data_IF_575451123813
#
_entry.id   IF_575451123813
#
_cell.length_a   1.000
_cell.length_b   1.000
_cell.length_c   1.000
_cell.angle_alpha   90.00
_cell.angle_beta   90.00
_cell.angle_gamma   90.00
#
_symmetry.space_group_name_H-M   'P 1'
#
loop_
_entity.id
_entity.type
_entity.pdbx_description
1 polymer ?
#
# COMPACT_ATOMS: atom_id res chain seq x y z
N UNK A 1 -9.25 -15.30 -6.34
CA UNK A 1 -8.01 -14.34 -6.89
C UNK A 1 -6.59 -13.91 -5.54
N UNK A 2 -5.84 -14.37 -5.14
CA UNK A 2 -4.64 -14.00 -3.95
C UNK A 2 -3.96 -13.67 -4.82
N UNK A 3 -4.07 -12.06 -4.47
CA UNK A 3 -2.97 -11.36 -5.00
C UNK A 3 -1.66 -11.24 -4.16
N UNK A 4 -0.66 -11.47 -4.23
CA UNK A 4 0.46 -11.25 -2.94
C UNK A 4 1.39 -9.79 -3.72
N UNK A 5 2.33 -9.02 -2.84
CA UNK A 5 2.53 -8.04 -3.33
C UNK A 5 3.96 -8.13 -1.84
N UNK A 6 5.11 -8.02 -2.35
CA UNK A 6 6.11 -7.92 -1.61
C UNK A 6 7.40 -6.29 -2.11
N UNK A 7 7.65 -5.80 -1.28
CA UNK A 7 8.07 -4.53 -1.53
C UNK A 7 9.43 -4.48 -0.75
N UNK A 8 10.40 -4.59 -1.98
CA UNK A 8 11.93 -3.89 -0.95
C UNK A 8 12.46 -2.73 -1.50
N UNK A 9 13.05 -2.18 -0.68
CA UNK A 9 13.81 -0.99 -0.31
C UNK A 9 15.04 -1.48 -0.36
N UNK A 10 16.01 -0.46 -0.88
CA UNK A 10 17.87 -0.86 -1.18
C UNK A 10 18.53 -0.07 -2.70
N UNK A 11 19.60 -0.25 -3.06
CA UNK A 11 19.71 -0.05 -3.87
C UNK A 11 19.08 -0.69 -5.10
N UNK A 12 19.57 -0.13 -6.10
CA UNK A 12 19.26 -0.45 -7.31
C UNK A 12 20.89 -0.62 -8.62
N UNK A 13 21.61 -1.45 -9.02
CA UNK A 13 22.29 -2.00 -9.46
C UNK A 13 22.54 -1.91 -11.03
N UNK A 14 20.97 -2.45 -11.50
CA UNK A 14 20.74 -2.21 -12.50
C UNK A 14 19.20 -2.26 -12.82
N UNK A 15 18.76 -0.97 -13.83
CA UNK A 15 17.22 -1.57 -14.03
C UNK A 15 17.43 -0.85 -15.65
N UNK A 16 17.14 -2.25 -16.34
CA UNK A 16 17.23 -2.53 -17.93
C UNK A 16 15.50 -1.69 -18.49
N UNK A 17 15.75 -0.72 -19.36
CA UNK A 17 14.31 -0.37 -19.97
C UNK A 17 13.58 -1.59 -20.69
N UNK A 18 12.66 -1.43 -19.96
CA UNK A 18 11.31 -2.61 -20.72
C UNK A 18 11.08 -3.78 -20.39
N UNK A 19 12.13 -4.22 -19.19
CA UNK A 19 11.93 -5.55 -18.39
C UNK A 19 12.07 -5.00 -16.85
N UNK A 20 11.12 -4.61 -16.36
CA UNK A 20 11.43 -5.13 -14.82
C UNK A 20 11.54 -5.83 -14.23
N UNK A 21 12.09 -7.58 -14.84
CA UNK A 21 12.39 -8.51 -14.32
C UNK A 21 13.99 -8.63 -14.20
N UNK A 22 14.77 -8.08 -15.02
CA UNK A 22 15.55 -8.45 -15.32
C UNK A 22 16.55 -7.13 -14.10
N UNK A 23 16.16 -6.01 -13.75
CA UNK A 23 16.70 -4.93 -12.76
C UNK A 23 17.21 -5.76 -11.65
N UNK A 24 18.28 -5.34 -10.88
CA UNK A 24 19.01 -6.25 -10.09
C UNK A 24 19.48 -4.82 -8.98
N UNK A 25 19.83 -5.69 -7.78
CA UNK A 25 20.49 -4.58 -6.38
C UNK A 25 19.61 -5.43 -5.62
N UNK A 26 19.97 -4.81 -4.31
CA UNK A 26 19.49 -4.75 -3.28
C UNK A 26 17.71 -4.71 -2.80
N UNK A 27 17.47 -3.90 -3.73
CA UNK A 27 15.30 -4.09 -3.42
C UNK A 27 15.08 -5.03 -4.09
N UNK A 28 15.72 -5.35 -5.53
CA UNK A 28 14.95 -6.49 -6.10
C UNK A 28 15.16 -7.73 -5.45
N UNK A 29 16.57 -8.29 -4.78
CA UNK A 29 16.77 -9.26 -3.79
C UNK A 29 15.90 -9.52 -2.85
N UNK A 30 15.61 -8.26 -1.94
CA UNK A 30 14.45 -8.01 -1.08
C UNK A 30 13.18 -8.53 -1.30
N UNK A 31 12.99 -7.92 -2.46
CA UNK A 31 11.46 -8.41 -2.61
C UNK A 31 11.21 -9.74 -3.23
N UNK A 32 12.37 -10.25 -4.52
CA UNK A 32 11.76 -11.36 -4.53
C UNK A 32 12.06 -12.30 -3.74
N UNK A 33 13.05 -12.60 -2.70
CA UNK A 33 13.19 -13.51 -1.84
C UNK A 33 11.64 -13.60 -1.08
N UNK A 34 10.95 -11.99 -0.38
CA UNK A 34 9.84 -12.25 0.18
C UNK A 34 8.69 -12.57 -0.31
N UNK A 35 8.72 -12.11 -1.90
CA UNK A 35 7.56 -12.86 -2.61
C UNK A 35 7.51 -14.40 -2.43
N UNK A 36 8.44 -14.64 -2.67
CA UNK A 36 8.78 -16.38 -2.58
C UNK A 36 8.32 -17.34 -1.43
N UNK A 37 8.78 -16.43 -0.19
CA UNK A 37 8.09 -16.64 1.12
C UNK A 37 6.19 -16.41 1.42
N UNK A 38 5.87 -15.07 0.82
CA UNK A 38 4.47 -14.84 1.09
C UNK A 38 3.55 -15.19 -0.24
N UNK A 39 4.03 -16.35 -1.17
CA UNK A 39 2.92 -17.13 -2.38
C UNK A 39 2.43 -17.54 -1.68
N UNK A 40 0.75 -17.83 -2.13
CA UNK A 40 0.38 -18.49 -1.57
C UNK A 40 -0.39 -18.56 0.25
N UNK A 41 0.31 -17.64 1.06
CA UNK A 41 0.41 -17.36 2.27
C UNK A 41 -0.40 -15.64 2.78
N UNK A 42 -1.31 -15.72 3.75
CA UNK A 42 -1.87 -14.39 3.83
C UNK A 42 -1.17 -14.61 5.26
N UNK A 43 -1.22 -12.82 5.65
CA UNK A 43 -1.28 -11.84 4.73
C UNK A 43 -0.68 -11.49 3.48
N UNK A 44 -0.79 -11.30 2.32
CA UNK A 44 -0.22 -11.27 1.15
C UNK A 44 0.84 -9.88 1.16
N UNK A 45 0.72 -9.20 1.66
CA UNK A 45 1.51 -7.79 1.58
C UNK A 45 2.26 -7.96 2.65
N UNK A 46 3.91 -7.42 1.97
CA UNK A 46 4.85 -7.29 2.95
C UNK A 46 5.66 -6.56 2.54
N UNK A 47 7.18 -5.94 3.18
CA UNK A 47 8.07 -4.69 3.30
C UNK A 47 9.52 -5.65 3.64
N UNK A 48 10.37 -5.01 2.99
CA UNK A 48 11.74 -5.18 3.57
C UNK A 48 12.41 -4.06 2.90
N UNK A 49 13.89 -3.76 3.59
CA UNK A 49 14.47 -2.57 3.71
C UNK A 49 14.62 -1.64 4.91
N UNK A 50 14.10 -1.60 5.40
CA UNK A 50 14.42 -0.53 6.91
C UNK A 50 14.30 -1.50 8.25
N UNK A 51 15.33 -2.61 7.96
CA UNK A 51 15.76 -3.25 9.21
C UNK A 51 15.03 -3.41 10.19
N UNK A 52 15.21 -2.95 11.36
CA UNK A 52 14.78 -3.57 12.54
C UNK A 52 12.72 -2.78 12.69
N UNK A 53 12.28 -2.02 11.48
CA UNK A 53 10.80 -1.16 11.59
C UNK A 53 10.29 -2.84 10.28
N UNK A 54 11.17 -3.30 9.77
CA UNK A 54 10.36 -4.71 8.57
C UNK A 54 8.90 -4.97 9.15
N UNK A 55 8.89 -5.49 10.62
CA UNK A 55 8.08 -6.44 11.08
C UNK A 55 6.98 -5.73 11.47
N UNK A 56 7.49 -4.02 12.08
CA UNK A 56 6.13 -3.77 12.86
C UNK A 56 5.49 -3.55 11.02
N UNK A 57 6.09 -2.93 10.30
CA UNK A 57 5.39 -2.64 9.09
C UNK A 57 4.84 -3.51 8.28
N UNK A 58 5.82 -4.29 8.15
CA UNK A 58 4.66 -5.84 7.76
C UNK A 58 3.66 -6.17 8.76
N UNK A 59 3.69 -6.19 9.53
CA UNK A 59 2.10 -6.54 10.77
C UNK A 59 1.47 -5.51 9.98
N UNK A 60 1.39 -4.79 10.48
CA UNK A 60 0.07 -3.58 9.78
C UNK A 60 -0.01 -3.64 8.57
N UNK A 61 0.60 -4.05 7.24
CA UNK A 61 0.51 -3.73 6.06
C UNK A 61 -0.61 -5.18 6.28
N UNK A 62 -0.12 -6.15 7.11
CA UNK A 62 -1.09 -7.35 7.25
C UNK A 62 -2.69 -7.06 7.73
N UNK A 63 -2.66 -6.06 8.97
CA UNK A 63 -3.89 -5.78 9.31
C UNK A 63 -4.57 -5.29 8.30
N UNK A 64 -4.02 -4.17 7.73
CA UNK A 64 -4.37 -3.67 6.10
C UNK A 64 -5.33 -4.52 5.11
N UNK A 65 -4.17 -5.18 4.69
CA UNK A 65 -4.43 -6.47 3.66
C UNK A 65 -5.92 -7.31 3.92
N UNK A 66 -5.70 -7.96 5.34
CA UNK A 66 -7.02 -8.15 6.02
C UNK A 66 -8.58 -7.38 6.07
N UNK A 67 -8.72 -6.33 5.97
CA UNK A 67 -9.46 -4.91 5.46
C UNK A 67 -10.04 -4.87 4.07
N UNK A 68 -8.81 -4.62 3.49
CA UNK A 68 -8.87 -4.58 2.02
C UNK A 68 -9.85 -5.81 1.19
N UNK A 69 -9.42 -7.39 2.11
CA UNK A 69 -10.41 -8.17 1.21
C UNK A 69 -11.74 -7.94 1.43
N UNK A 70 -12.23 -7.22 1.81
CA UNK A 70 -13.61 -7.10 2.40
C UNK A 70 -14.17 -6.20 1.83
N UNK A 71 -13.55 -5.29 0.98
CA UNK A 71 -13.90 -4.29 0.32
C UNK A 71 -14.40 -4.54 -0.98
N UNK A 72 -15.69 -3.99 -0.89
CA UNK A 72 -16.89 -4.00 -2.10
C UNK A 72 -16.40 -2.79 -2.80
N UNK A 73 -16.59 -2.86 -4.40
CA UNK A 73 -16.23 -2.03 -5.46
C UNK A 73 -16.45 -0.66 -4.96
N UNK A 74 -18.14 -0.41 -4.36
CA UNK A 74 -17.56 0.79 -3.74
C UNK A 74 -16.83 1.29 -2.82
N UNK A 75 -16.68 0.83 -2.11
CA UNK A 75 -15.58 0.99 -1.18
C UNK A 75 -14.19 1.00 -1.30
N UNK A 76 -13.83 0.29 -2.14
CA UNK A 76 -12.36 0.52 -2.81
C UNK A 76 -12.03 1.51 -3.90
N UNK A 77 -13.61 1.92 -4.58
CA UNK A 77 -13.42 3.11 -5.47
C UNK A 77 -13.47 4.71 -4.65
N UNK A 78 -13.86 4.79 -3.67
CA UNK A 78 -13.77 5.66 -2.34
C UNK A 78 -12.53 5.95 -2.03
N UNK A 79 -12.18 4.98 -1.65
CA UNK A 79 -10.88 5.06 -0.99
C UNK A 79 -9.75 4.86 -1.89
N UNK A 80 -9.77 4.79 -2.87
CA UNK A 80 -8.70 4.90 -4.41
C UNK A 80 -8.78 6.54 -4.49
N UNK A 81 -10.01 7.20 -4.50
CA UNK A 81 -10.38 8.48 -5.13
C UNK A 81 -9.88 9.25 -3.45
N UNK A 82 -9.80 8.93 -2.70
CA UNK A 82 -9.13 9.68 -0.88
C UNK A 82 -7.33 9.40 -1.55
N UNK A 83 -7.43 8.08 -1.85
CA UNK A 83 -5.82 8.75 -1.53
C UNK A 83 -5.12 9.63 -2.56
N UNK A 84 -6.13 9.84 -3.97
CA UNK A 84 -5.64 10.86 -4.57
C UNK A 84 -5.65 12.46 -3.27
N UNK A 85 -5.93 12.89 -2.55
CA UNK A 85 -6.58 13.70 -1.58
C UNK A 85 -7.64 14.62 -2.36
N UNK A 86 -8.78 14.07 -2.94
CA UNK A 86 -9.69 14.69 -3.40
C UNK A 86 -10.90 14.55 -2.21
N UNK A 87 -11.56 15.45 -1.29
CA UNK A 87 -12.69 15.80 -0.92
C UNK A 87 -14.09 14.48 -0.93
N UNK A 88 -14.45 14.54 0.09
CA UNK A 88 -15.32 13.41 -0.18
C UNK A 88 -16.83 14.30 -0.98
N UNK A 89 -16.61 15.59 -1.15
CA UNK A 89 -17.96 16.36 -1.77
C UNK A 89 -17.15 15.79 -3.40
N UNK A 90 -16.17 16.35 -3.87
CA UNK A 90 -15.54 16.04 -5.06
C UNK A 90 -15.79 14.76 -5.78
N UNK A 91 -15.31 13.73 -4.92
CA UNK A 91 -15.17 12.18 -5.10
C UNK A 91 -16.99 11.64 -5.55
N UNK A 92 -18.14 12.83 -4.64
CA UNK A 92 -19.40 12.34 -5.10
C UNK A 92 -19.29 12.63 -6.62
N UNK A 93 -19.59 13.85 -6.50
CA UNK A 93 -19.60 14.87 -7.96
C UNK A 93 -18.57 14.04 -9.50
N UNK A 94 -17.17 13.31 -9.18
CA UNK A 94 -16.39 12.65 -10.22
C UNK A 94 -17.22 10.99 -9.86
N UNK A 95 -18.18 10.70 -8.92
CA UNK A 95 -18.49 9.10 -8.87
C UNK A 95 -19.16 8.84 -10.59
N UNK A 96 -19.01 8.32 -10.83
CA UNK A 96 -19.32 7.52 -12.17
C UNK A 96 -19.93 5.71 -11.54
N UNK A 97 -21.10 5.19 -12.49
CA UNK A 97 -21.76 5.56 -13.79
C UNK A 97 -22.40 7.20 -12.81
N UNK A 98 -23.12 6.85 -11.95
CA UNK A 98 -24.20 8.18 -11.69
C UNK A 98 -23.70 8.50 -10.47
N UNK A 99 -23.53 10.00 -10.20
CA UNK A 99 -23.08 10.57 -9.22
C UNK A 99 -23.98 10.39 -7.49
N UNK A 100 -23.34 10.29 -6.61
CA UNK A 100 -23.89 10.25 -5.56
C UNK A 100 -23.91 11.21 -4.40
N UNK A 101 -24.34 11.31 -3.25
CA UNK A 101 -24.30 12.14 -2.00
C UNK A 101 -23.29 12.12 -1.71
N UNK A 102 -22.91 12.94 -0.81
CA UNK A 102 -21.46 13.24 0.51
C UNK A 102 -21.80 11.97 1.33
N UNK A 103 -22.83 12.00 1.53
CA UNK A 103 -22.96 10.99 2.85
C UNK A 103 -22.96 9.43 2.25
N UNK A 104 -23.27 8.98 1.28
CA UNK A 104 -22.90 7.88 0.33
C UNK A 104 -21.40 7.87 0.57
N UNK A 105 -20.77 8.57 -0.34
CA UNK A 105 -18.78 8.60 0.10
C UNK A 105 -18.60 8.44 1.60
N UNK A 106 -19.24 9.27 2.47
CA UNK A 106 -18.66 8.62 3.72
C UNK A 106 -18.78 7.68 4.59
N UNK A 107 -20.46 7.02 4.09
CA UNK A 107 -20.80 5.54 4.18
C UNK A 107 -19.69 4.15 4.13
N UNK A 108 -19.37 4.78 2.42
CA UNK A 108 -18.26 3.76 2.13
C UNK A 108 -16.91 3.94 2.46
N UNK A 109 -16.25 5.23 2.68
CA UNK A 109 -15.12 5.34 3.51
C UNK A 109 -15.19 4.73 4.92
N UNK A 110 -16.25 5.16 5.62
CA UNK A 110 -16.39 4.18 7.26
C UNK A 110 -16.57 2.82 7.00
N UNK A 111 -17.53 2.15 5.98
CA UNK A 111 -17.51 0.77 5.69
C UNK A 111 -16.20 0.40 5.45
N UNK A 112 -15.28 0.73 4.88
CA UNK A 112 -14.03 0.46 4.74
C UNK A 112 -12.82 0.51 5.53
N UNK A 113 -13.42 0.92 7.18
CA UNK A 113 -12.07 1.25 7.69
C UNK A 113 -10.96 2.60 7.52
N UNK A 114 -11.72 3.28 6.39
CA UNK A 114 -11.11 4.17 6.29
C UNK A 114 -9.93 5.25 7.16
N UNK A 115 -11.11 5.35 8.54
CA UNK A 115 -10.43 6.43 9.20
C UNK A 115 -9.42 5.71 10.05
N UNK A 116 -9.30 4.26 10.13
CA UNK A 116 -8.12 4.02 10.86
C UNK A 116 -7.01 3.16 9.85
N UNK A 117 -7.21 2.78 8.59
CA UNK A 117 -6.49 2.47 7.63
C UNK A 117 -5.62 3.93 7.39
N UNK A 118 -6.41 4.87 7.27
CA UNK A 118 -5.14 6.44 6.62
C UNK A 118 -4.17 6.67 8.03
N UNK A 119 -4.66 7.02 9.04
CA UNK A 119 -3.60 7.06 9.96
C UNK A 119 -2.43 6.22 9.96
N UNK A 120 -2.81 4.70 10.03
CA UNK A 120 -1.85 4.15 9.46
C UNK A 120 -0.69 3.57 8.73
N UNK A 121 -1.52 4.31 7.15
CA UNK A 121 -1.07 4.35 6.04
C UNK A 121 0.17 5.80 6.07
N UNK A 122 -0.75 6.73 6.84
CA UNK A 122 0.29 7.99 7.20
C UNK A 122 1.99 7.43 8.03
N UNK A 123 1.77 6.82 8.77
CA UNK A 123 2.78 6.68 9.77
C UNK A 123 3.62 5.63 9.27
N UNK A 124 3.00 4.87 8.30
CA UNK A 124 3.95 3.60 7.27
C UNK A 124 4.76 4.67 6.42
N UNK A 125 3.93 5.53 5.84
CA UNK A 125 4.90 6.86 5.36
C UNK A 125 5.95 7.90 5.82
N UNK A 126 5.48 8.06 7.03
CA UNK A 126 6.78 8.96 7.55
C UNK A 126 7.47 8.07 8.11
N UNK A 127 7.36 6.51 8.84
CA UNK A 127 8.55 5.88 8.93
C UNK A 127 9.78 5.32 7.99
N UNK A 128 8.71 4.77 6.22
CA UNK A 128 9.79 5.17 5.39
C UNK A 128 10.74 6.29 5.25
N UNK A 129 10.01 7.69 5.20
CA UNK A 129 10.49 8.85 4.80
C UNK A 129 11.93 8.50 6.01
N UNK A 130 11.36 8.95 7.25
CA UNK A 130 12.81 8.80 8.34
C UNK A 130 13.61 8.05 7.92
N UNK A 131 13.17 6.56 7.78
CA UNK A 131 14.49 5.40 7.31
C UNK A 131 15.25 5.68 6.56
N UNK A 132 14.15 6.28 5.35
CA UNK A 132 15.63 6.47 4.45
C UNK A 132 16.31 8.05 4.07
N UNK A 133 15.96 8.75 5.16
CA UNK A 133 16.81 10.26 5.42
C UNK A 133 17.95 9.65 6.63
N UNK A 134 17.97 8.50 7.61
CA UNK A 134 18.73 8.29 8.50
C UNK A 134 20.00 7.59 7.37
N UNK A 135 19.55 6.44 5.87
CA UNK A 135 20.35 6.19 4.71
C UNK A 135 21.33 6.66 3.95
N UNK A 136 20.86 8.16 4.22
CA UNK A 136 21.75 9.20 3.36
C UNK A 136 22.54 10.15 3.77
N UNK A 137 22.49 9.48 5.42
CA UNK A 137 23.41 10.76 6.25
C UNK A 137 25.06 9.61 6.32
N UNK A 138 24.55 8.63 6.10
CA UNK A 138 26.41 7.74 5.98
C UNK A 138 26.78 7.57 4.51
#
# INVERSE_FOLDING_TARGET
MNSSIAIGFGSIDFFPHGESSAGGGKAYELSGKRLDKIRNQLPGMSVSGFGPSDPGITAMLGVIDALIRHWTRPQAKAVCLSLQNLTQLKIALMWEPERISQQAVHKHLKNAGWPAVKPALNWIAATIRGCNAENNLL
#
